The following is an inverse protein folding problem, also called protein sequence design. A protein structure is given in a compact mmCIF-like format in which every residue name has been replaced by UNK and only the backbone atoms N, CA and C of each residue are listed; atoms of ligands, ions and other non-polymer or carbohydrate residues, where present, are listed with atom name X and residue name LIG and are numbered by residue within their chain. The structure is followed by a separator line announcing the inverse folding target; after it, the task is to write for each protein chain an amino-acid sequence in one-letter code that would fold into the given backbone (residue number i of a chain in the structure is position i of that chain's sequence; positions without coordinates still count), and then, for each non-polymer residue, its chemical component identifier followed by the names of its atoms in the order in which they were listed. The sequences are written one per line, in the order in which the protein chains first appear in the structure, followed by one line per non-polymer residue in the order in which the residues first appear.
data_IF_614653574072
#
_entry.id   IF_614653574072
#
_cell.length_a   1.000
_cell.length_b   1.000
_cell.length_c   1.000
_cell.angle_alpha   90.00
_cell.angle_beta   90.00
_cell.angle_gamma   90.00
#
_symmetry.space_group_name_H-M   'P 1'
#
loop_
_entity.id
_entity.type
_entity.pdbx_description
1 polymer ?
#
# COMPACT_ATOMS: atom_id res chain seq x y z
N UNK A 1 13.39 13.04 -1.46
CA UNK A 1 11.71 12.34 -1.33
C UNK A 1 12.01 12.12 0.25
N UNK A 2 10.79 12.51 0.73
CA UNK A 2 10.89 12.35 1.78
C UNK A 2 10.07 10.32 1.98
N UNK A 3 10.90 9.90 2.36
CA UNK A 3 10.66 7.97 2.33
C UNK A 3 9.49 7.87 3.39
N UNK A 4 9.65 8.82 4.44
CA UNK A 4 8.40 8.56 5.55
C UNK A 4 6.80 9.01 4.81
N UNK A 5 6.83 9.82 4.31
CA UNK A 5 5.71 10.34 3.71
C UNK A 5 5.40 9.37 2.58
N UNK A 6 6.13 9.19 1.92
CA UNK A 6 5.96 7.56 0.88
C UNK A 6 5.51 6.77 1.56
N UNK A 7 5.70 6.29 2.35
CA UNK A 7 5.63 5.28 3.39
C UNK A 7 3.76 5.53 3.95
N UNK A 8 3.70 6.70 4.20
CA UNK A 8 2.41 7.26 4.73
C UNK A 8 1.19 7.32 3.52
N UNK A 9 1.47 7.79 2.97
CA UNK A 9 0.93 7.73 1.26
C UNK A 9 0.38 6.23 0.72
N UNK A 10 1.55 4.67 0.62
CA UNK A 10 1.63 3.46 0.87
C UNK A 10 0.30 3.43 1.39
N UNK A 11 0.32 3.27 3.04
CA UNK A 11 -0.60 2.59 3.81
C UNK A 11 -2.13 3.20 3.75
N UNK A 12 -2.15 4.47 3.13
CA UNK A 12 -2.98 5.21 2.77
C UNK A 12 -3.91 4.65 1.90
N UNK A 13 -3.17 4.35 0.59
CA UNK A 13 -3.62 3.43 -0.36
C UNK A 13 -3.87 2.15 -0.42
N UNK A 14 -3.61 1.06 0.54
CA UNK A 14 -3.31 -0.04 1.16
C UNK A 14 -4.73 -0.29 1.77
N UNK A 15 -4.97 1.11 2.74
CA UNK A 15 -6.35 1.13 3.21
C UNK A 15 -7.48 1.27 2.20
N UNK A 16 -7.19 2.51 1.47
CA UNK A 16 -8.72 2.23 0.30
C UNK A 16 -8.93 0.89 -0.46
N UNK A 17 -7.75 0.44 -0.77
CA UNK A 17 -8.07 -0.83 -1.67
C UNK A 17 -8.50 -2.14 -0.71
N UNK A 18 -8.28 -2.20 0.65
CA UNK A 18 -9.07 -2.62 1.50
C UNK A 18 -10.35 -2.46 1.58
N UNK A 19 -10.54 -1.07 2.10
CA UNK A 19 -12.35 -0.33 1.97
C UNK A 19 -13.17 -1.48 0.36
N UNK A 20 -12.47 -0.97 -0.59
CA UNK A 20 -12.96 -0.97 -1.70
C UNK A 20 -13.31 -2.86 -2.03
N UNK A 21 -12.24 -3.48 -1.55
CA UNK A 21 -12.38 -4.86 -1.35
C UNK A 21 -13.50 -5.43 -0.63
N UNK A 22 -13.85 -4.90 0.33
CA UNK A 22 -14.45 -5.09 1.61
C UNK A 22 -16.38 -4.61 0.98
N UNK A 23 -16.44 -3.58 0.25
CA UNK A 23 -17.37 -3.20 -0.25
C UNK A 23 -17.77 -3.59 -1.58
N UNK A 24 -16.91 -4.96 -2.25
CA UNK A 24 -17.40 -5.80 -3.34
C UNK A 24 -16.72 -5.21 -4.32
N UNK A 25 -16.48 -3.67 -4.25
CA UNK A 25 -15.78 -2.86 -5.75
C UNK A 25 -14.66 -3.57 -6.39
N UNK A 26 -14.97 -3.39 -7.66
CA UNK A 26 -14.53 -3.74 -8.54
C UNK A 26 -12.37 -3.26 -8.19
N UNK A 27 -11.83 -4.29 -8.07
CA UNK A 27 -10.49 -3.74 -7.50
C UNK A 27 -9.27 -4.79 -8.17
N UNK A 28 -8.01 -4.21 -8.50
CA UNK A 28 -7.52 -4.80 -9.10
C UNK A 28 -6.09 -5.87 -8.02
N UNK A 29 -6.46 -7.01 -7.78
CA UNK A 29 -5.52 -7.95 -6.92
C UNK A 29 -3.91 -7.61 -6.66
N UNK A 30 -3.44 -7.12 -8.00
CA UNK A 30 -2.17 -6.98 -7.98
C UNK A 30 -2.03 -5.60 -7.10
N UNK A 31 -2.71 -4.81 -7.56
CA UNK A 31 -2.20 -3.63 -6.51
C UNK A 31 -1.75 -3.89 -5.33
N UNK A 32 -2.69 -4.79 -4.79
CA UNK A 32 -2.60 -4.44 -3.10
C UNK A 32 -1.19 -5.57 -2.82
N UNK A 33 -0.88 -6.57 -3.38
CA UNK A 33 0.33 -7.39 -3.82
C UNK A 33 1.46 -6.16 -3.44
N UNK A 34 1.56 -5.24 -4.78
CA UNK A 34 2.53 -4.27 -5.15
C UNK A 34 2.87 -3.29 -3.96
N UNK A 35 1.58 -2.44 -3.32
CA UNK A 35 1.49 -1.85 -2.64
C UNK A 35 2.20 -2.56 -1.11
N UNK A 36 1.66 -3.72 -0.87
CA UNK A 36 2.79 -4.43 0.24
C UNK A 36 3.58 -4.34 0.27
N UNK A 37 4.28 -5.34 -0.91
CA UNK A 37 5.57 -5.30 -1.68
C UNK A 37 6.69 -3.57 -1.23
N UNK A 38 6.04 -2.37 -1.87
CA UNK A 38 6.67 -1.55 -1.77
C UNK A 38 6.82 -1.20 -0.33
N UNK A 39 5.81 -1.40 0.70
CA UNK A 39 5.86 -1.21 2.13
C UNK A 39 6.78 -1.98 2.80
N UNK A 40 7.16 -3.46 2.24
CA UNK A 40 8.12 -4.00 2.59
C UNK A 40 9.66 -3.84 2.50
N UNK A 41 9.70 -3.43 1.18
CA UNK A 41 11.49 -2.47 0.68
C UNK A 41 11.30 -1.17 1.74
N UNK A 42 10.56 -0.37 1.72
CA UNK A 42 10.70 0.99 2.40
C UNK A 42 11.20 0.36 3.55
N UNK A 43 10.24 -0.07 4.51
CA UNK A 43 11.02 -0.88 5.77
C UNK A 43 12.17 -1.86 5.59
N UNK A 44 12.43 -2.83 4.79
CA UNK A 44 13.65 -3.05 5.18
C UNK A 44 14.93 -2.00 4.66
N UNK A 45 14.52 -1.47 3.70
CA UNK A 45 15.55 -0.41 3.67
C UNK A 45 16.01 1.00 4.73
N UNK A 46 15.03 0.65 5.38
CA UNK A 46 15.14 1.85 6.62
C UNK A 46 16.08 1.16 8.03
N UNK A 47 15.94 0.13 7.99
CA UNK A 47 17.18 -1.20 8.82
C UNK A 47 18.16 -1.11 8.31
#
# INVERSE_FOLDING_TARGET
MNTNQKLFNLQKELVFLRVKQKTKQSTKTHLLKKIKYQISKILTSNT
#
